data_IF_952070116288
#
_entry.id   IF_952070116288
#
_cell.length_a   1.000
_cell.length_b   1.000
_cell.length_c   1.000
_cell.angle_alpha   90.00
_cell.angle_beta   90.00
_cell.angle_gamma   90.00
#
_symmetry.space_group_name_H-M   'P 1'
#
loop_
_entity.id
_entity.type
_entity.pdbx_description
1 polymer ?
#
# COMPACT_ATOMS: atom_id res chain seq x y z
N UNK A 1 0.28 -12.00 -17.40
CA UNK A 1 -0.41 -11.23 -16.42
C UNK A 1 -0.51 -11.40 -14.89
N UNK A 2 -0.17 -10.64 -13.97
CA UNK A 2 0.57 -10.15 -12.77
C UNK A 2 -0.08 -9.50 -12.00
N UNK A 3 0.02 -9.82 -10.21
CA UNK A 3 -0.61 -8.40 -9.27
C UNK A 3 0.86 -8.48 -8.73
N UNK A 4 0.81 -7.04 -8.07
CA UNK A 4 2.23 -6.55 -7.69
C UNK A 4 1.55 -6.24 -6.06
N UNK A 5 1.68 -6.47 -5.16
CA UNK A 5 1.45 -6.91 -3.67
C UNK A 5 2.46 -6.25 -3.08
N UNK A 6 2.63 -5.95 -1.68
CA UNK A 6 2.70 -5.11 -0.62
C UNK A 6 2.63 -4.89 0.73
N UNK A 7 3.32 -5.23 1.81
CA UNK A 7 2.96 -5.56 3.05
C UNK A 7 3.92 -4.32 3.74
N UNK A 8 3.55 -3.53 4.72
CA UNK A 8 4.05 -2.36 5.58
C UNK A 8 4.99 -1.61 4.49
N UNK A 9 6.17 -1.22 5.05
CA UNK A 9 7.45 -0.62 4.39
C UNK A 9 7.13 -0.79 2.84
N UNK A 10 6.94 -2.33 2.43
CA UNK A 10 6.55 -3.12 1.01
C UNK A 10 5.17 -2.03 0.15
N UNK A 11 4.63 -1.94 0.87
CA UNK A 11 3.30 -1.50 0.25
C UNK A 11 3.76 -0.25 0.46
N UNK A 12 4.48 0.90 0.93
CA UNK A 12 4.96 2.19 0.34
C UNK A 12 6.15 2.47 -0.33
N UNK A 13 6.47 1.03 -1.26
CA UNK A 13 7.48 1.05 -2.40
C UNK A 13 6.66 0.71 -3.55
N UNK A 14 5.79 -0.43 -3.72
CA UNK A 14 5.19 -0.65 -5.07
C UNK A 14 4.91 0.40 -5.73
N UNK A 15 4.31 1.49 -4.99
CA UNK A 15 3.42 2.65 -6.30
C UNK A 15 4.57 3.18 -7.21
N UNK A 16 5.70 3.02 -6.47
CA UNK A 16 7.41 3.54 -7.37
C UNK A 16 7.92 2.19 -8.46
N UNK A 17 7.85 1.24 -8.24
CA UNK A 17 7.50 -0.22 -8.71
C UNK A 17 6.37 0.29 -10.01
N UNK A 18 5.86 -0.19 -9.70
CA UNK A 18 4.33 -0.07 -10.52
C UNK A 18 4.56 1.35 -11.52
N UNK A 19 4.97 2.55 -11.11
CA UNK A 19 4.97 3.78 -11.85
C UNK A 19 6.22 3.76 -12.73
N UNK A 20 7.13 2.79 -12.72
CA UNK A 20 8.19 2.67 -13.12
C UNK A 20 8.46 0.92 -14.17
N UNK A 21 7.07 0.51 -13.98
CA UNK A 21 7.61 -0.54 -15.28
C UNK A 21 7.97 -0.28 -16.57
N UNK A 22 8.24 -1.19 -17.09
CA UNK A 22 8.37 -1.34 -19.03
C UNK A 22 7.10 -1.13 -19.43
N UNK A 23 7.23 -0.39 -20.49
CA UNK A 23 5.40 -0.72 -21.28
C UNK A 23 4.63 -2.10 -21.24
N UNK A 24 6.03 -3.15 -21.64
CA UNK A 24 5.55 -4.66 -22.09
C UNK A 24 4.81 -4.83 -20.44
N UNK A 25 5.56 -4.65 -19.68
CA UNK A 25 5.46 -5.33 -18.19
C UNK A 25 4.03 -4.91 -18.03
N UNK A 26 3.52 -3.21 -17.78
CA UNK A 26 2.83 -2.56 -17.97
C UNK A 26 1.27 -3.06 -18.28
N UNK A 27 1.86 -3.70 -19.26
CA UNK A 27 0.16 -4.30 -20.13
C UNK A 27 -0.16 -5.86 -19.30
N UNK A 28 0.69 -6.20 -18.66
CA UNK A 28 0.38 -7.41 -17.94
C UNK A 28 0.00 -7.25 -16.53
N UNK A 29 0.25 -5.78 -16.08
CA UNK A 29 -0.03 -5.59 -14.56
C UNK A 29 -1.52 -5.46 -14.27
N UNK A 30 -2.38 -6.75 -13.83
CA UNK A 30 -3.51 -6.32 -13.68
C UNK A 30 -4.21 -5.42 -12.32
N UNK A 31 -3.19 -5.10 -11.26
CA UNK A 31 -3.51 -4.39 -9.99
C UNK A 31 -2.45 -4.10 -9.41
N UNK A 32 -2.63 -3.47 -8.12
CA UNK A 32 -1.28 -3.10 -7.10
C UNK A 32 -2.10 -2.83 -5.91
N UNK A 33 -1.45 -3.88 -4.85
CA UNK A 33 -2.84 -3.92 -3.51
C UNK A 33 -1.31 -3.32 -2.34
N UNK A 34 -1.71 -2.55 -2.02
CA UNK A 34 -0.90 -2.02 -0.58
C UNK A 34 -1.43 -1.93 0.47
N UNK A 35 -1.11 -3.20 1.12
CA UNK A 35 -1.21 -3.91 2.65
C UNK A 35 -0.71 -2.62 3.82
N UNK A 36 -1.56 -1.86 3.88
CA UNK A 36 -1.16 -1.00 5.65
C UNK A 36 0.36 -0.53 4.92
N UNK A 37 0.03 0.93 3.68
CA UNK A 37 1.08 1.70 3.05
C UNK A 37 1.10 2.72 4.66
N UNK A 38 2.36 3.39 4.57
CA UNK A 38 2.65 4.85 5.38
C UNK A 38 2.13 5.93 4.38
N UNK A 39 1.89 6.87 4.99
CA UNK A 39 1.84 8.30 3.90
C UNK A 39 2.86 8.82 3.10
N UNK A 40 3.94 8.58 3.77
CA UNK A 40 5.54 8.49 3.05
C UNK A 40 6.34 7.38 3.43
N UNK A 41 7.57 7.09 2.05
CA UNK A 41 8.01 6.16 2.56
C UNK A 41 9.93 6.87 2.26
N UNK A 42 10.66 6.72 3.57
CA UNK A 42 11.91 6.50 3.64
C UNK A 42 11.96 5.54 2.53
N UNK A 43 13.11 5.56 1.46
CA UNK A 43 13.76 3.89 0.90
C UNK A 43 14.81 3.67 1.57
N UNK A 44 14.92 4.02 3.02
CA UNK A 44 15.89 3.29 4.27
C UNK A 44 14.86 2.82 5.35
N UNK A 45 15.13 1.53 5.70
CA UNK A 45 14.55 0.97 7.07
C UNK A 45 15.32 1.34 8.30
N UNK A 46 14.62 2.53 8.84
CA UNK A 46 15.09 3.11 10.15
C UNK A 46 14.17 2.37 11.68
N UNK A 47 15.01 1.77 11.44
CA UNK A 47 14.42 0.53 12.92
C UNK A 47 14.06 1.47 13.84
N UNK A 48 14.28 2.73 14.57
CA UNK A 48 13.98 3.71 14.92
C UNK A 48 12.40 4.10 15.05
N UNK A 49 11.64 3.71 13.55
CA UNK A 49 10.44 4.46 13.33
C UNK A 49 9.63 3.48 13.73
N UNK A 50 9.99 2.05 12.95
CA UNK A 50 9.29 0.79 13.81
C UNK A 50 9.20 0.72 15.00
N UNK A 51 10.20 1.04 16.20
CA UNK A 51 10.09 1.53 17.65
C UNK A 51 9.46 2.47 18.42
N UNK A 52 8.98 3.36 17.39
CA UNK A 52 7.73 4.83 17.57
C UNK A 52 8.77 5.88 18.18
N UNK A 53 9.95 6.12 17.19
CA UNK A 53 11.48 7.23 17.95
C UNK A 53 11.40 7.81 16.98
N UNK A 54 10.62 8.40 16.83
CA UNK A 54 10.43 9.93 15.80
C UNK A 54 10.06 10.03 15.07
N UNK A 55 9.32 11.18 13.90
CA UNK A 55 9.01 10.91 12.74
C UNK A 55 9.22 12.02 11.65
N UNK A 56 10.34 11.80 11.25
CA UNK A 56 11.19 12.40 9.99
C UNK A 56 10.24 12.16 8.99
N UNK A 57 9.49 12.98 8.45
CA UNK A 57 8.27 12.78 7.13
C UNK A 57 9.30 12.34 6.00
N UNK A 58 9.49 11.62 5.41
CA UNK A 58 9.64 10.26 4.54
C UNK A 58 9.73 11.04 3.46
N UNK A 59 11.13 11.24 1.94
CA UNK A 59 11.65 12.33 1.32
C UNK A 59 10.56 11.80 0.15
N UNK A 60 9.92 10.67 0.02
CA UNK A 60 9.08 10.41 -1.14
C UNK A 60 7.68 10.11 -0.54
N UNK A 61 6.70 10.57 -1.21
CA UNK A 61 5.13 11.04 -1.01
C UNK A 61 4.50 10.08 -1.63
N UNK A 62 4.23 8.89 -1.08
CA UNK A 62 3.29 7.76 -1.97
C UNK A 62 1.77 7.96 -2.40
N UNK A 63 1.12 8.63 -1.89
CA UNK A 63 0.25 9.36 -2.23
C UNK A 63 0.56 10.28 -3.31
N UNK A 64 1.02 10.89 -3.90
CA UNK A 64 1.94 11.50 -5.05
C UNK A 64 1.67 10.87 -6.05
N UNK A 65 2.47 9.33 -5.71
CA UNK A 65 3.44 8.36 -6.59
C UNK A 65 1.62 7.24 -6.88
N UNK A 66 1.33 7.05 -6.06
CA UNK A 66 -0.18 6.53 -6.25
C UNK A 66 -0.78 7.14 -7.58
N UNK A 67 -1.05 8.49 -7.37
CA UNK A 67 -2.18 8.97 -8.20
C UNK A 67 -0.86 9.24 -9.66
N UNK A 68 0.38 8.96 -9.97
CA UNK A 68 0.67 8.74 -11.55
C UNK A 68 -0.17 7.18 -11.88
N UNK A 69 -1.14 6.75 -11.35
CA UNK A 69 -1.38 5.27 -11.66
C UNK A 69 -2.65 6.00 -12.09
N UNK A 70 -2.98 6.26 -13.10
CA UNK A 70 -4.31 5.53 -13.85
C UNK A 70 -4.67 4.66 -13.98
N UNK A 71 -3.90 3.80 -14.30
CA UNK A 71 -4.26 2.11 -14.50
C UNK A 71 -3.15 1.42 -14.55
N UNK A 72 -3.02 0.39 -13.73
CA UNK A 72 -3.98 0.27 -13.06
C UNK A 72 -4.35 0.75 -11.88
N UNK A 73 -5.52 0.34 -11.11
CA UNK A 73 -5.70 1.21 -9.71
C UNK A 73 -4.82 0.82 -8.81
N UNK A 74 -4.71 1.53 -7.84
CA UNK A 74 -4.11 1.17 -5.97
C UNK A 74 -5.00 0.81 -5.50
N UNK A 75 -5.28 -0.52 -4.33
CA UNK A 75 -6.10 -0.39 -3.30
C UNK A 75 -4.87 -0.63 -2.31
N UNK A 76 -5.16 0.24 -1.31
CA UNK A 76 -5.06 0.44 -0.45
C UNK A 76 -5.37 -0.48 1.18
N UNK A 77 -5.09 -1.30 1.92
CA UNK A 77 -5.75 -2.54 2.54
C UNK A 77 -4.92 -1.58 3.84
N UNK A 78 -5.93 -1.22 4.82
CA UNK A 78 -5.44 -1.88 6.34
C UNK A 78 -6.93 -2.30 7.45
N UNK A 79 -5.85 -2.82 8.54
CA UNK A 79 -6.70 -3.29 9.80
C UNK A 79 -7.49 -2.43 10.54
N UNK A 80 -8.68 -2.86 10.37
CA UNK A 80 -9.51 -1.64 11.32
C UNK A 80 -8.89 -1.18 12.93
N UNK A 81 -7.76 -2.04 13.63
CA UNK A 81 -7.78 -1.93 14.71
C UNK A 81 -5.86 -1.51 14.57
N UNK A 82 -5.85 -0.72 13.49
CA UNK A 82 -4.83 0.63 13.35
C UNK A 82 -4.96 1.70 13.53
N UNK A 83 -4.25 2.53 13.75
CA UNK A 83 -4.88 3.98 13.44
C UNK A 83 -5.13 4.38 12.26
N UNK A 84 -6.49 5.19 12.63
CA UNK A 84 -7.54 5.92 11.51
C UNK A 84 -7.05 6.94 10.66
N UNK A 85 -6.28 7.21 10.91
CA UNK A 85 -4.95 8.92 10.50
C UNK A 85 -4.42 8.23 8.79
N UNK A 86 -3.74 6.87 8.98
CA UNK A 86 -3.33 6.57 7.65
C UNK A 86 -4.69 6.09 6.86
N UNK A 87 -5.49 5.27 7.16
CA UNK A 87 -6.40 5.23 5.99
C UNK A 87 -7.51 6.37 5.71
N UNK A 88 -7.55 7.18 6.63
CA UNK A 88 -8.55 8.40 6.96
C UNK A 88 -7.52 9.76 5.57
N UNK A 89 -6.11 9.51 5.49
CA UNK A 89 -4.97 10.67 4.49
C UNK A 89 -5.44 9.41 3.39
N UNK A 90 -5.45 8.46 2.98
CA UNK A 90 -5.51 8.13 1.90
C UNK A 90 -6.74 7.92 0.93
N UNK A 91 -8.05 7.67 2.01
CA UNK A 91 -9.26 8.06 1.54
C UNK A 91 -9.53 9.53 0.95
N UNK A 92 -9.45 10.44 2.19
CA UNK A 92 -9.76 11.65 1.55
C UNK A 92 -8.52 12.38 0.30
N UNK A 93 -7.86 11.44 -0.29
CA UNK A 93 -6.37 11.71 -1.26
C UNK A 93 -7.59 11.29 -2.45
N UNK A 94 -8.45 10.40 -2.09
CA UNK A 94 -9.31 9.87 -3.53
C UNK A 94 -8.94 8.52 -3.77
N UNK A 95 -7.80 7.98 -3.09
CA UNK A 95 -7.52 6.97 -2.94
C UNK A 95 -8.45 5.27 -2.43
N UNK A 96 -8.37 4.53 -3.32
CA UNK A 96 -9.38 3.21 -2.77
C UNK A 96 -8.82 2.76 -1.64
N UNK A 97 -9.40 2.94 -1.21
CA UNK A 97 -9.17 2.50 0.22
C UNK A 97 -9.93 1.34 1.16
N UNK A 98 -9.46 0.12 1.58
CA UNK A 98 -10.20 -0.77 2.21
C UNK A 98 -9.92 -1.16 3.78
N UNK A 99 -10.68 -1.60 4.87
CA UNK A 99 -10.58 -1.69 5.98
C UNK A 99 -10.65 -3.62 6.35
N UNK A 100 -9.71 -3.83 6.46
CA UNK A 100 -10.14 -5.46 7.12
C UNK A 100 -10.05 -5.84 8.73
N UNK A 101 -10.71 -6.75 9.26
CA UNK A 101 -10.72 -7.02 10.45
C UNK A 101 -8.93 -7.43 10.48
N UNK A 102 -8.98 -6.65 11.61
CA UNK A 102 -7.09 -7.22 12.45
C UNK A 102 -6.36 -5.69 12.73
N UNK A 103 -5.39 -5.97 13.30
CA UNK A 103 -3.90 -5.18 13.75
C UNK A 103 -3.22 -5.01 12.17
N UNK A 104 -2.00 -4.40 12.16
CA UNK A 104 -1.12 -4.18 11.52
C UNK A 104 -0.66 -5.52 10.36
N UNK A 105 -0.99 -6.54 11.67
CA UNK A 105 -0.68 -7.90 10.97
C UNK A 105 -1.97 -8.64 10.69
N UNK A 106 -3.16 -8.01 10.71
CA UNK A 106 -4.27 -8.60 10.08
C UNK A 106 -4.71 -9.51 11.13
N UNK A 107 -4.00 -9.80 12.47
CA UNK A 107 -4.23 -10.96 13.42
C UNK A 107 -3.61 -11.99 12.92
N UNK A 108 -3.12 -12.20 11.87
CA UNK A 108 -2.42 -13.38 10.88
C UNK A 108 -3.77 -13.56 10.01
N UNK A 109 -4.36 -13.29 9.77
CA UNK A 109 -5.94 -13.47 9.11
C UNK A 109 -5.22 -13.39 7.10
N UNK A 110 -4.43 -14.78 7.28
CA UNK A 110 -3.82 -14.72 5.99
C UNK A 110 -4.96 -15.44 4.29
N UNK A 111 -6.00 -15.93 5.45
CA UNK A 111 -7.35 -16.21 4.37
C UNK A 111 -8.05 -14.53 4.01
N UNK A 112 -8.29 -13.58 4.90
CA UNK A 112 -8.81 -12.32 4.66
C UNK A 112 -7.74 -11.60 3.71
N UNK A 113 -6.89 -11.81 3.61
CA UNK A 113 -5.50 -10.83 3.22
C UNK A 113 -5.76 -11.47 2.04
N UNK A 114 -5.27 -12.95 1.04
CA UNK A 114 -5.54 -13.20 0.22
C UNK A 114 -7.03 -12.97 -0.65
N UNK A 115 -7.97 -13.21 -0.18
CA UNK A 115 -9.15 -12.53 -0.18
C UNK A 115 -9.26 -11.40 -0.56
N UNK A 116 -9.05 -10.56 -0.21
CA UNK A 116 -9.12 -9.23 -0.78
C UNK A 116 -8.24 -9.13 -1.60
N UNK A 117 -6.74 -10.04 -1.74
CA UNK A 117 -6.18 -9.53 -2.99
C UNK A 117 -6.86 -10.18 -4.21
N UNK A 118 -7.43 -11.13 -4.10
CA UNK A 118 -8.07 -11.79 -5.34
C UNK A 118 -9.07 -11.09 -5.81
N UNK A 119 -10.01 -10.13 -5.12
CA UNK A 119 -10.80 -9.52 -5.76
C UNK A 119 -10.47 -8.46 -6.20
N UNK A 120 -9.35 -7.96 -6.56
CA UNK A 120 -8.49 -6.96 -7.33
C UNK A 120 -7.87 -7.71 -8.60
N UNK A 121 -7.80 -8.83 -8.55
CA UNK A 121 -7.70 -9.22 -9.68
C UNK A 121 -8.44 -10.13 -10.76
N UNK A 122 -9.40 -10.78 -10.15
CA UNK A 122 -10.51 -11.15 -10.69
C UNK A 122 -11.55 -10.45 -10.76
#
# INVERSE_FOLDING_TARGET
QFVLAGYSFGASIIPFIASRLSPELRKDLKGVVALSPDDYADFEIHITDMLNFGTSKGKYNVIAEIKKLSEPSVVCVFGEKEDKEPRMTFEKSGIKSIGIPGNHHYDNDYTGIAAVIAKQVL
#
